data_IF_700196601913
#
_entry.id   IF_700196601913
#
_cell.length_a   1.000
_cell.length_b   1.000
_cell.length_c   1.000
_cell.angle_alpha   90.00
_cell.angle_beta   90.00
_cell.angle_gamma   90.00
#
_symmetry.space_group_name_H-M   'P 1'
#
loop_
_entity.id
_entity.type
_entity.pdbx_description
1 polymer ?
#
# COMPACT_ATOMS: atom_id res chain seq x y z
N UNK A 1 -13.41 3.08 -11.73
CA UNK A 1 -13.68 4.55 -12.47
C UNK A 1 -14.48 5.04 -11.00
N UNK A 2 -13.67 6.46 -10.87
CA UNK A 2 -14.16 7.24 -9.35
C UNK A 2 -15.82 7.50 -10.15
N UNK A 3 -15.95 8.03 -10.98
CA UNK A 3 -17.41 8.78 -11.01
C UNK A 3 -18.58 7.50 -11.37
N UNK A 4 -18.47 6.10 -11.32
CA UNK A 4 -19.30 5.02 -11.49
C UNK A 4 -19.33 4.57 -10.06
N UNK A 5 -18.00 4.85 -9.45
CA UNK A 5 -18.08 4.46 -7.75
C UNK A 5 -18.80 5.88 -7.11
N UNK A 6 -18.68 7.08 -7.31
CA UNK A 6 -19.70 7.81 -7.11
C UNK A 6 -21.06 7.60 -7.39
N UNK A 7 -21.82 7.41 -8.40
CA UNK A 7 -22.84 6.94 -9.13
C UNK A 7 -23.32 5.71 -8.42
N UNK A 8 -23.02 5.37 -7.82
CA UNK A 8 -23.04 3.94 -6.68
C UNK A 8 -23.02 4.45 -5.16
N UNK A 9 -22.35 5.29 -5.04
CA UNK A 9 -22.55 5.80 -3.46
C UNK A 9 -23.83 6.76 -3.08
N UNK A 10 -24.08 7.79 -4.28
CA UNK A 10 -25.43 8.69 -4.29
C UNK A 10 -26.67 7.49 -4.66
N UNK A 11 -26.44 6.92 -5.38
CA UNK A 11 -27.86 5.60 -5.23
C UNK A 11 -28.14 4.56 -3.94
N UNK A 12 -26.96 4.91 -3.35
CA UNK A 12 -27.09 4.14 -2.04
C UNK A 12 -27.61 5.43 -0.47
N UNK A 13 -27.70 6.65 -1.02
CA UNK A 13 -27.99 8.09 -0.07
C UNK A 13 -26.92 8.42 0.17
N UNK A 14 -25.49 7.76 -0.15
CA UNK A 14 -24.28 9.05 0.33
C UNK A 14 -24.14 9.59 -0.78
N UNK A 15 -24.40 10.95 0.00
CA UNK A 15 -23.52 12.50 -1.14
C UNK A 15 -22.78 12.93 -0.65
N UNK A 16 -21.54 12.02 -1.03
CA UNK A 16 -20.01 11.97 -1.03
C UNK A 16 -19.09 11.97 -2.77
N UNK A 17 -18.23 12.94 -2.49
CA UNK A 17 -17.68 12.68 -3.74
C UNK A 17 -16.36 12.07 -3.29
N UNK A 18 -16.31 11.45 -4.73
CA UNK A 18 -15.04 10.46 -4.78
C UNK A 18 -13.57 11.12 -5.12
N UNK A 19 -12.74 10.67 -4.42
CA UNK A 19 -11.37 11.20 -4.91
C UNK A 19 -10.11 10.49 -5.01
N UNK A 20 -9.33 9.99 -5.69
CA UNK A 20 -8.26 9.05 -5.77
C UNK A 20 -7.02 9.83 -5.58
N UNK A 21 -6.52 9.99 -4.53
CA UNK A 21 -5.21 10.42 -3.83
C UNK A 21 -4.10 9.58 -4.80
N UNK A 22 -3.27 10.49 -5.55
CA UNK A 22 -2.08 10.20 -6.35
C UNK A 22 -0.84 10.20 -5.86
N UNK A 23 -0.84 11.29 -4.79
CA UNK A 23 0.45 11.18 -3.83
C UNK A 23 0.97 10.10 -3.36
N UNK A 24 2.05 9.89 -2.85
CA UNK A 24 2.97 9.04 -2.81
C UNK A 24 3.80 9.27 -2.36
N UNK A 25 3.81 9.01 -1.07
CA UNK A 25 4.69 9.42 -0.07
C UNK A 25 6.48 8.14 -0.18
N UNK A 26 7.01 8.66 0.25
CA UNK A 26 8.91 7.72 -0.33
C UNK A 26 8.74 7.47 1.34
N UNK A 27 8.37 6.36 1.07
CA UNK A 27 8.50 5.95 2.59
C UNK A 27 9.44 4.51 2.74
N UNK A 28 10.81 4.38 3.25
CA UNK A 28 11.53 3.42 2.98
C UNK A 28 11.09 2.22 3.36
N UNK A 29 10.10 1.64 4.29
CA UNK A 29 9.47 0.77 5.07
C UNK A 29 8.17 0.44 4.72
N UNK A 30 7.36 0.92 3.83
CA UNK A 30 6.52 1.03 3.07
C UNK A 30 5.77 -0.84 2.81
N UNK A 31 6.72 -1.44 3.55
CA UNK A 31 6.95 -3.26 2.69
C UNK A 31 7.31 -3.89 3.81
N UNK A 32 6.74 -5.50 3.75
CA UNK A 32 7.22 -6.13 4.80
C UNK A 32 9.06 -6.43 4.33
N UNK A 33 8.63 -6.38 2.69
CA UNK A 33 10.07 -7.07 2.28
C UNK A 33 11.23 -6.14 2.78
N UNK A 34 10.66 -5.03 2.37
CA UNK A 34 11.59 -3.43 2.81
C UNK A 34 12.64 -3.30 4.10
N UNK A 35 11.39 -3.71 5.21
CA UNK A 35 11.58 -3.69 6.56
C UNK A 35 12.36 -4.92 7.01
N UNK A 36 11.81 -6.25 6.26
CA UNK A 36 13.09 -7.33 6.70
C UNK A 36 14.50 -6.92 6.00
N UNK A 37 14.40 -6.47 4.75
CA UNK A 37 15.64 -5.95 4.22
C UNK A 37 16.57 -5.06 5.16
N UNK A 38 16.06 -3.94 5.96
CA UNK A 38 16.62 -3.05 6.77
C UNK A 38 17.25 -3.85 7.94
N UNK A 39 16.38 -4.92 8.10
CA UNK A 39 16.90 -5.74 9.60
C UNK A 39 18.10 -6.08 8.86
N UNK A 40 17.75 -7.01 8.28
CA UNK A 40 19.26 -8.23 7.79
C UNK A 40 20.17 -7.37 7.68
N UNK A 41 20.21 -6.35 6.83
CA UNK A 41 21.42 -5.24 6.64
C UNK A 41 21.82 -4.61 8.04
N UNK A 42 20.71 -4.29 8.68
CA UNK A 42 21.54 -3.23 10.28
C UNK A 42 22.49 -4.19 11.29
N UNK A 43 21.54 -6.06 11.38
CA UNK A 43 22.52 -6.92 11.84
C UNK A 43 23.42 -8.27 11.21
N UNK A 44 23.45 -7.30 9.95
CA UNK A 44 24.57 -8.50 8.56
C UNK A 44 23.79 -9.85 8.75
N UNK A 45 22.89 -9.90 8.95
CA UNK A 45 22.06 -11.78 9.11
C UNK A 45 22.02 -11.94 7.90
N UNK A 46 22.07 -13.10 7.45
CA UNK A 46 21.47 -13.50 5.70
C UNK A 46 20.33 -14.35 6.01
N UNK A 47 19.14 -13.78 4.45
CA UNK A 47 18.48 -14.81 4.76
C UNK A 47 18.78 -16.50 4.71
N UNK A 48 17.89 -17.39 5.19
CA UNK A 48 17.78 -18.64 4.94
C UNK A 48 16.78 -18.76 4.09
N UNK A 49 17.01 -18.79 2.51
CA UNK A 49 16.56 -19.60 1.55
C UNK A 49 16.09 -20.77 1.91
N UNK A 50 14.94 -21.20 2.35
CA UNK A 50 14.39 -22.51 2.23
C UNK A 50 13.65 -22.11 0.42
N UNK A 51 14.21 -23.74 -0.07
CA UNK A 51 13.92 -23.37 -1.55
C UNK A 51 13.53 -25.02 -1.99
N UNK A 52 12.60 -25.16 -2.56
CA UNK A 52 11.55 -24.95 -2.99
C UNK A 52 10.44 -26.00 -2.13
#
# INVERSE_FOLDING_TARGET
DEDLLQEELFRRGLQCRVVRITEREPCDLCGSSRIVARILERYRVRRIQSRP
#
